data_IF_699784692786
#
_entry.id   IF_699784692786
#
_cell.length_a   1.000
_cell.length_b   1.000
_cell.length_c   1.000
_cell.angle_alpha   90.00
_cell.angle_beta   90.00
_cell.angle_gamma   90.00
#
_symmetry.space_group_name_H-M   'P 1'
#
loop_
_entity.id
_entity.type
_entity.pdbx_description
1 polymer ?
#
# COMPACT_ATOMS: atom_id res chain seq x y z
N UNK A 1 35.20 2.01 -41.50
CA UNK A 1 35.00 1.95 -40.14
C UNK A 1 33.80 3.22 -39.23
N UNK A 2 33.71 4.12 -39.88
CA UNK A 2 32.75 5.19 -39.43
C UNK A 2 31.03 4.45 -38.92
N UNK A 3 30.32 3.83 -40.27
CA UNK A 3 29.08 3.25 -40.17
C UNK A 3 29.23 2.68 -38.64
N UNK A 4 30.58 1.90 -38.10
CA UNK A 4 29.91 0.75 -37.11
C UNK A 4 30.15 1.03 -36.01
N UNK A 5 30.50 2.67 -35.65
CA UNK A 5 30.50 3.48 -34.67
C UNK A 5 29.63 3.59 -34.33
N UNK A 6 29.02 4.70 -35.63
CA UNK A 6 27.39 5.10 -35.59
C UNK A 6 26.41 4.05 -34.90
N UNK A 7 26.63 3.20 -35.60
CA UNK A 7 25.50 2.09 -35.29
C UNK A 7 25.82 1.41 -33.11
N UNK A 8 26.65 1.14 -33.74
CA UNK A 8 27.16 0.81 -31.56
C UNK A 8 26.96 2.24 -31.18
N UNK A 9 26.88 3.82 -31.18
CA UNK A 9 26.59 4.60 -30.35
C UNK A 9 24.79 4.58 -30.47
N UNK A 10 24.39 4.07 -31.48
CA UNK A 10 22.65 3.87 -31.48
C UNK A 10 22.50 2.89 -30.69
N UNK A 11 22.97 2.14 -30.55
CA UNK A 11 22.94 0.57 -29.67
C UNK A 11 23.01 0.89 -27.66
N UNK A 12 24.03 1.62 -28.10
CA UNK A 12 24.47 1.61 -26.72
C UNK A 12 23.03 2.86 -26.10
N UNK A 13 22.78 3.66 -26.49
CA UNK A 13 21.45 4.49 -26.12
C UNK A 13 20.52 4.07 -26.23
N UNK A 14 20.33 2.82 -26.82
CA UNK A 14 19.02 2.24 -26.99
C UNK A 14 18.62 1.78 -25.37
N UNK A 15 19.87 0.84 -25.21
CA UNK A 15 20.22 0.07 -24.06
C UNK A 15 20.17 0.90 -22.97
N UNK A 16 20.76 2.19 -22.36
CA UNK A 16 20.77 3.12 -21.51
C UNK A 16 19.23 3.78 -21.28
N UNK A 17 18.82 3.26 -22.59
CA UNK A 17 17.48 4.24 -22.51
C UNK A 17 16.40 3.05 -21.43
N UNK A 18 15.96 1.98 -21.60
CA UNK A 18 15.89 0.92 -21.03
C UNK A 18 15.51 0.75 -19.52
N UNK A 19 16.81 0.69 -18.73
CA UNK A 19 17.52 0.61 -17.72
C UNK A 19 16.83 2.36 -16.71
N UNK A 20 16.68 3.25 -17.31
CA UNK A 20 16.04 4.40 -17.08
C UNK A 20 14.52 4.73 -17.10
N UNK A 21 14.24 3.58 -17.92
CA UNK A 21 12.79 3.83 -18.25
C UNK A 21 12.25 2.93 -17.43
N UNK A 22 12.89 1.30 -17.37
CA UNK A 22 12.34 0.67 -15.84
C UNK A 22 12.51 1.47 -14.36
N UNK A 23 13.41 2.20 -14.04
CA UNK A 23 13.88 2.71 -12.61
C UNK A 23 12.33 4.00 -13.16
N UNK A 24 12.63 4.70 -14.22
CA UNK A 24 11.14 5.56 -13.95
C UNK A 24 10.06 5.18 -12.94
N UNK A 25 10.03 3.75 -13.96
CA UNK A 25 8.28 3.18 -13.56
C UNK A 25 8.54 2.51 -12.22
N UNK A 26 9.38 2.21 -12.01
CA UNK A 26 9.42 1.48 -10.08
C UNK A 26 9.55 2.53 -9.18
N UNK A 27 9.45 3.63 -9.70
CA UNK A 27 9.42 4.74 -8.78
C UNK A 27 7.95 5.27 -8.94
N UNK A 28 7.34 5.37 -10.12
CA UNK A 28 6.00 5.99 -10.26
C UNK A 28 5.28 4.79 -9.59
N UNK A 29 5.43 3.21 -9.56
CA UNK A 29 4.59 2.46 -9.06
C UNK A 29 4.82 2.46 -7.36
N UNK A 30 6.25 2.47 -7.13
CA UNK A 30 6.69 3.00 -5.29
C UNK A 30 5.71 4.18 -5.17
N UNK A 31 5.44 5.12 -5.94
CA UNK A 31 4.60 6.31 -5.07
C UNK A 31 3.03 6.25 -5.61
N UNK A 32 2.87 5.52 -6.04
CA UNK A 32 1.53 5.11 -6.18
C UNK A 32 1.14 4.66 -4.65
N UNK A 33 1.81 3.51 -5.25
CA UNK A 33 1.67 2.53 -3.54
C UNK A 33 1.67 3.14 -2.11
N UNK A 34 2.69 3.76 -2.37
CA UNK A 34 3.02 4.88 -0.81
C UNK A 34 1.30 5.46 -0.51
N UNK A 35 1.24 6.59 -2.24
CA UNK A 35 0.37 7.54 -1.83
C UNK A 35 -1.16 6.84 -1.48
N UNK A 36 -1.83 5.52 -2.34
CA UNK A 36 -2.52 4.99 -1.94
C UNK A 36 -2.78 4.15 -0.34
N UNK A 37 -1.35 3.83 -0.20
CA UNK A 37 -1.28 3.24 1.74
C UNK A 37 -1.45 4.28 2.25
N UNK A 38 -1.04 5.26 2.37
CA UNK A 38 -1.26 6.88 2.85
C UNK A 38 -2.68 6.97 3.17
N UNK A 39 -3.86 6.65 2.18
CA UNK A 39 -5.25 7.67 1.89
C UNK A 39 -6.00 6.22 2.78
N UNK A 40 -5.71 5.18 2.71
CA UNK A 40 -6.02 4.16 3.16
C UNK A 40 -5.90 3.59 4.74
N UNK A 41 -4.72 4.28 5.10
CA UNK A 41 -4.15 3.96 6.23
C UNK A 41 -4.92 5.10 6.97
N UNK A 42 -5.04 6.88 6.47
CA UNK A 42 -5.57 7.30 7.21
C UNK A 42 -7.10 7.11 7.48
N UNK A 43 -8.07 6.48 6.45
CA UNK A 43 -8.92 6.46 6.82
C UNK A 43 -9.41 5.29 7.51
N UNK A 44 -8.37 4.21 8.15
CA UNK A 44 -8.48 3.60 9.61
C UNK A 44 -7.94 4.10 10.87
N UNK A 45 -6.79 5.17 10.45
CA UNK A 45 -6.50 5.92 11.98
C UNK A 45 -7.15 6.48 13.04
N UNK A 46 -8.53 7.03 12.67
CA UNK A 46 -9.04 7.78 13.61
C UNK A 46 -9.37 6.79 14.18
N UNK A 47 -10.28 5.77 13.00
CA UNK A 47 -10.83 4.70 14.44
C UNK A 47 -10.15 4.04 14.98
N UNK A 48 -8.78 3.68 15.18
CA UNK A 48 -7.59 2.59 15.77
C UNK A 48 -7.72 3.99 16.85
N UNK A 49 -7.37 5.34 17.04
CA UNK A 49 -7.17 6.31 17.47
C UNK A 49 -8.58 6.39 18.52
N UNK A 50 -9.66 6.28 18.30
CA UNK A 50 -11.30 6.46 18.79
C UNK A 50 -10.69 5.23 20.09
N UNK A 51 -10.14 3.77 19.53
CA UNK A 51 -10.76 2.55 20.42
C UNK A 51 -9.62 2.40 20.73
N UNK A 52 -7.92 2.71 20.85
CA UNK A 52 -6.84 2.95 21.56
C UNK A 52 -7.16 3.78 23.01
N UNK A 53 -8.12 5.26 22.51
CA UNK A 53 -8.62 6.05 23.94
C UNK A 53 -9.27 5.10 24.79
N UNK A 54 -10.43 4.68 24.02
CA UNK A 54 -11.59 3.96 25.62
C UNK A 54 -10.66 2.76 25.42
N UNK A 55 -9.66 1.88 24.79
CA UNK A 55 -9.20 0.75 25.62
C UNK A 55 -8.04 0.99 26.59
N UNK A 56 -7.41 2.24 26.63
CA UNK A 56 -6.16 2.91 27.31
C UNK A 56 -5.16 2.14 26.92
N UNK A 57 -4.90 1.80 25.58
CA UNK A 57 -3.53 0.97 24.93
C UNK A 57 -3.07 1.74 24.16
N UNK A 58 -1.75 1.62 23.71
CA UNK A 58 -1.58 2.41 22.30
C UNK A 58 -1.60 1.86 20.94
N UNK A 59 -1.80 2.55 19.98
CA UNK A 59 -2.15 3.10 19.00
C UNK A 59 -1.93 0.98 17.95
N UNK A 60 -0.74 0.98 18.30
CA UNK A 60 0.66 -0.30 17.95
C UNK A 60 -0.66 -1.57 18.57
N UNK A 61 -0.58 -1.77 20.08
CA UNK A 61 -1.66 -2.71 20.80
C UNK A 61 -2.55 -2.82 20.42
N UNK A 62 -3.43 -1.25 20.26
CA UNK A 62 -4.86 -1.71 19.32
C UNK A 62 -5.28 -2.63 18.07
N UNK A 63 -3.91 -1.96 17.16
CA UNK A 63 -3.98 -2.71 15.85
C UNK A 63 -3.30 -3.63 15.73
N UNK A 64 -2.70 -4.57 16.72
CA UNK A 64 -2.32 -5.79 16.51
C UNK A 64 -3.83 -6.58 16.93
N UNK A 65 -4.22 -6.00 18.35
CA UNK A 65 -4.91 -6.60 18.79
C UNK A 65 -6.79 -6.86 18.64
N UNK A 66 -6.85 -5.55 17.26
CA UNK A 66 -8.13 -6.23 16.47
C UNK A 66 -7.92 -5.26 15.18
N UNK A 67 -7.45 -5.98 14.51
CA UNK A 67 -7.01 -5.37 12.93
C UNK A 67 -8.52 -4.99 12.03
N UNK A 68 -9.16 -3.80 11.73
CA UNK A 68 -10.26 -3.69 11.02
C UNK A 68 -10.04 -4.62 9.55
N UNK A 69 -9.44 -4.99 9.12
CA UNK A 69 -10.02 -4.92 7.98
C UNK A 69 -10.21 -6.61 7.88
N UNK A 70 -9.69 -7.14 9.50
CA UNK A 70 -10.55 -8.85 9.05
C UNK A 70 -12.27 -8.62 10.57
N UNK A 71 -12.86 -7.25 9.76
CA UNK A 71 -13.93 -6.68 9.95
C UNK A 71 -14.88 -8.01 10.52
N UNK A 72 -15.24 -7.59 12.03
CA UNK A 72 -16.59 -7.46 12.22
C UNK A 72 -17.41 -9.00 12.19
N UNK A 73 -16.55 -10.02 11.83
CA UNK A 73 -17.11 -11.33 11.53
C UNK A 73 -17.56 -12.52 13.07
N UNK A 74 -17.17 -11.43 14.08
CA UNK A 74 -17.42 -12.58 14.97
C UNK A 74 -18.94 -11.71 16.06
N UNK A 75 -19.32 -10.99 15.96
CA UNK A 75 -20.33 -10.20 16.68
C UNK A 75 -21.65 -9.87 16.16
N UNK A 76 -21.85 -10.96 14.75
CA UNK A 76 -23.25 -10.82 14.43
C UNK A 76 -23.72 -12.78 14.15
N UNK A 77 -23.22 -13.54 14.51
CA UNK A 77 -23.38 -14.73 14.64
C UNK A 77 -24.44 -15.30 15.89
N UNK A 78 -24.62 -14.12 16.95
CA UNK A 78 -24.52 -14.92 18.18
C UNK A 78 -26.06 -14.21 18.81
N UNK A 79 -27.04 -13.11 18.22
CA UNK A 79 -28.28 -12.32 18.30
C UNK A 79 -29.37 -13.88 18.05
N UNK A 80 -29.62 -14.20 19.11
CA UNK A 80 -31.21 -14.93 18.46
C UNK A 80 -31.84 -14.29 17.92
N UNK A 81 -32.53 -14.44 16.47
CA UNK A 81 -33.53 -13.90 16.54
C UNK A 81 -34.52 -14.15 17.26
N UNK A 82 -35.30 -13.18 17.44
CA UNK A 82 -36.87 -13.79 18.38
C UNK A 82 -37.54 -13.61 17.45
N UNK A 83 -38.76 -14.74 17.52
CA UNK A 83 -39.71 -14.82 16.30
C UNK A 83 -40.93 -14.05 16.94
N UNK A 84 -41.71 -14.01 16.14
CA UNK A 84 -42.75 -11.99 16.20
C UNK A 84 -43.68 -12.48 17.15
#
# INVERSE_FOLDING_TARGET
MAVTAAWRRWLQATRGWQPRLRWAAAFAAAAIVLAAGTALATQHFDHYAARARISERSLLAEILAQPLCMGATAVRADRPVAPP
#
